data_IF_980933049915
#
_entry.id   IF_980933049915
#
_cell.length_a   1.000
_cell.length_b   1.000
_cell.length_c   1.000
_cell.angle_alpha   90.00
_cell.angle_beta   90.00
_cell.angle_gamma   90.00
#
_symmetry.space_group_name_H-M   'P 1'
#
loop_
_entity.id
_entity.type
_entity.pdbx_description
1 polymer ?
#
# COMPACT_ATOMS: atom_id res chain seq x y z
N UNK A 1 47.90 15.98 -53.63
CA UNK A 1 46.47 15.80 -53.42
C UNK A 1 46.00 14.47 -52.76
N UNK A 2 47.18 13.51 -52.92
CA UNK A 2 46.78 12.18 -52.22
C UNK A 2 47.32 12.31 -50.65
N UNK A 3 47.90 13.42 -49.94
CA UNK A 3 47.86 13.35 -49.08
C UNK A 3 47.43 13.80 -47.55
N UNK A 4 46.13 14.58 -48.45
CA UNK A 4 45.09 15.22 -47.45
C UNK A 4 44.04 14.47 -47.77
N UNK A 5 43.97 13.56 -48.53
CA UNK A 5 42.76 12.77 -48.43
C UNK A 5 43.20 11.07 -46.86
N UNK A 6 44.57 11.38 -47.23
CA UNK A 6 45.09 10.06 -45.84
C UNK A 6 44.55 11.15 -44.45
N UNK A 7 44.76 12.09 -44.38
CA UNK A 7 44.67 12.55 -43.37
C UNK A 7 43.19 12.66 -43.07
N UNK A 8 42.43 12.75 -44.02
CA UNK A 8 41.08 12.80 -43.61
C UNK A 8 40.23 11.60 -43.25
N UNK A 9 41.03 10.33 -43.49
CA UNK A 9 40.61 8.72 -43.19
C UNK A 9 40.96 8.46 -42.03
N UNK A 10 42.04 9.17 -41.18
CA UNK A 10 42.89 8.83 -39.98
C UNK A 10 42.35 9.69 -38.77
N UNK A 11 41.60 10.91 -39.59
CA UNK A 11 40.18 11.66 -38.35
C UNK A 11 39.57 10.93 -37.96
N UNK A 12 38.82 10.52 -39.43
CA UNK A 12 37.39 10.07 -39.17
C UNK A 12 37.63 8.48 -38.37
N UNK A 13 38.87 8.31 -38.55
CA UNK A 13 38.61 6.59 -37.99
C UNK A 13 38.90 6.23 -36.83
N UNK A 14 39.61 7.83 -35.96
CA UNK A 14 40.03 8.32 -34.70
C UNK A 14 38.69 8.67 -34.52
N UNK A 15 37.68 9.22 -34.70
CA UNK A 15 36.26 9.88 -34.15
C UNK A 15 35.38 8.47 -34.01
N UNK A 16 35.85 7.42 -34.74
CA UNK A 16 34.66 6.20 -34.65
C UNK A 16 35.28 5.28 -33.15
N UNK A 17 36.43 5.58 -32.84
CA UNK A 17 36.93 4.94 -31.50
C UNK A 17 36.46 5.93 -30.43
N UNK A 18 36.54 7.09 -30.40
CA UNK A 18 35.97 7.77 -28.94
C UNK A 18 34.22 7.91 -29.19
N UNK A 19 33.59 6.92 -29.92
CA UNK A 19 32.36 6.97 -29.43
C UNK A 19 32.07 5.39 -28.72
N UNK A 20 32.08 5.50 -27.62
CA UNK A 20 31.01 4.44 -26.34
C UNK A 20 30.54 5.25 -25.63
N UNK A 21 29.88 6.34 -26.19
CA UNK A 21 28.77 6.87 -25.30
C UNK A 21 28.00 6.30 -24.94
N UNK A 22 27.57 4.92 -25.29
CA UNK A 22 26.48 4.26 -25.37
C UNK A 22 26.53 2.77 -24.24
N UNK A 23 27.55 2.58 -23.71
CA UNK A 23 28.29 1.84 -22.96
C UNK A 23 28.32 3.12 -21.40
N UNK A 24 29.20 3.95 -21.30
CA UNK A 24 29.09 4.84 -20.43
C UNK A 24 28.21 5.33 -19.59
N UNK A 25 26.70 5.62 -20.54
CA UNK A 25 25.62 5.98 -20.03
C UNK A 25 25.20 5.04 -19.64
N UNK A 26 25.10 3.41 -19.40
CA UNK A 26 24.74 2.36 -19.26
C UNK A 26 25.23 1.81 -18.10
N UNK A 27 26.47 2.50 -17.77
CA UNK A 27 27.16 2.28 -16.28
C UNK A 27 26.71 3.56 -15.60
N UNK A 28 26.36 4.47 -16.00
CA UNK A 28 25.89 5.81 -15.06
C UNK A 28 24.21 5.87 -14.88
N UNK A 29 23.58 5.42 -15.34
CA UNK A 29 22.40 5.09 -15.19
C UNK A 29 21.44 3.99 -14.65
N UNK A 30 21.68 3.03 -14.66
CA UNK A 30 21.36 1.55 -13.92
C UNK A 30 20.62 1.31 -14.80
N UNK A 31 19.92 0.37 -14.80
CA UNK A 31 19.11 -0.62 -15.88
C UNK A 31 18.08 0.47 -16.61
N UNK A 32 18.13 -0.28 -17.71
CA UNK A 32 17.64 0.52 -19.21
C UNK A 32 15.97 0.69 -18.41
N UNK A 33 15.68 2.16 -18.47
CA UNK A 33 14.39 2.35 -18.33
C UNK A 33 13.58 1.81 -19.71
N UNK A 34 13.25 0.67 -19.37
CA UNK A 34 11.95 -0.05 -20.71
C UNK A 34 11.05 1.41 -20.87
N UNK A 35 10.48 1.30 -22.44
CA UNK A 35 9.76 2.17 -22.82
C UNK A 35 8.51 2.06 -22.67
N UNK A 36 7.80 2.96 -21.75
CA UNK A 36 6.34 2.90 -21.28
C UNK A 36 5.47 2.77 -22.68
N UNK A 37 5.35 1.56 -22.95
CA UNK A 37 4.58 0.90 -24.31
C UNK A 37 4.92 -0.29 -24.81
N UNK A 38 6.33 -0.87 -24.08
CA UNK A 38 5.85 -2.31 -24.48
C UNK A 38 4.65 -3.01 -23.86
N UNK A 39 4.16 -3.66 -24.73
CA UNK A 39 3.40 -4.70 -23.93
C UNK A 39 3.50 -5.87 -23.02
N UNK A 40 3.31 -5.63 -22.08
CA UNK A 40 4.06 -6.06 -20.55
C UNK A 40 3.68 -7.46 -20.52
N UNK A 41 4.20 -8.38 -21.52
CA UNK A 41 3.98 -9.76 -21.38
C UNK A 41 3.91 -10.52 -19.88
N UNK A 42 4.30 -10.04 -18.95
CA UNK A 42 4.58 -10.71 -17.48
C UNK A 42 2.61 -11.88 -17.18
N UNK A 43 3.02 -12.64 -16.85
CA UNK A 43 1.69 -13.49 -16.66
C UNK A 43 0.97 -12.67 -15.65
N UNK A 44 -0.58 -11.79 -15.53
CA UNK A 44 -1.14 -11.41 -14.73
C UNK A 44 -1.78 -12.23 -13.90
N UNK A 45 -1.40 -13.19 -13.22
CA UNK A 45 -2.36 -14.05 -11.87
C UNK A 45 -3.44 -13.48 -11.06
N UNK A 46 -4.86 -13.29 -11.85
CA UNK A 46 -5.89 -12.67 -11.40
C UNK A 46 -6.45 -13.70 -10.25
N UNK A 47 -6.29 -14.95 -10.17
CA UNK A 47 -6.94 -16.49 -9.46
C UNK A 47 -6.60 -16.07 -8.07
N UNK A 48 -6.61 -15.56 -7.12
CA UNK A 48 -6.57 -15.95 -5.65
C UNK A 48 -6.32 -17.10 -4.74
N UNK A 49 -7.18 -17.97 -5.59
CA UNK A 49 -7.23 -19.13 -4.59
C UNK A 49 -5.57 -19.70 -5.04
N UNK A 50 -5.14 -18.94 -6.72
CA UNK A 50 -3.97 -20.12 -6.58
C UNK A 50 -2.77 -19.06 -5.90
N UNK A 51 -2.75 -18.33 -5.74
CA UNK A 51 -1.76 -17.25 -4.80
C UNK A 51 -1.41 -17.49 -3.61
N UNK A 52 -0.05 -18.19 -2.97
CA UNK A 52 -0.05 -18.20 -1.88
C UNK A 52 0.58 -17.22 -1.21
N UNK A 53 -0.21 -16.40 -0.72
CA UNK A 53 -0.10 -15.54 0.45
C UNK A 53 0.53 -15.64 1.31
N UNK A 54 1.61 -14.50 1.69
CA UNK A 54 2.30 -14.73 3.15
C UNK A 54 2.24 -14.02 4.22
N UNK A 55 2.29 -14.32 5.36
CA UNK A 55 1.48 -14.17 6.35
C UNK A 55 1.07 -12.70 7.15
N UNK A 56 2.64 -11.89 6.20
CA UNK A 56 2.30 -10.29 6.14
C UNK A 56 1.39 -10.14 5.28
N UNK A 57 0.99 -10.83 4.32
CA UNK A 57 0.40 -9.82 3.59
C UNK A 57 -1.46 -10.10 4.03
N UNK A 58 -1.85 -10.94 4.39
CA UNK A 58 -2.85 -11.47 5.54
C UNK A 58 -3.37 -10.36 6.28
N UNK A 59 -2.14 -10.28 7.72
CA UNK A 59 -2.32 -9.02 8.38
C UNK A 59 -2.53 -7.50 8.30
N UNK A 60 -1.84 -7.07 6.92
CA UNK A 60 -1.91 -6.15 6.33
C UNK A 60 -3.59 -5.87 5.62
N UNK A 61 -4.10 -6.92 5.33
CA UNK A 61 -5.03 -7.16 4.47
C UNK A 61 -5.92 -7.07 5.92
N UNK A 62 -5.82 -8.07 6.61
CA UNK A 62 -7.25 -7.87 8.21
C UNK A 62 -7.04 -6.55 8.96
N UNK A 63 -5.56 -5.84 8.97
CA UNK A 63 -5.49 -4.59 9.29
C UNK A 63 -6.78 -3.55 8.96
N UNK A 64 -6.62 -3.28 7.09
CA UNK A 64 -7.56 -2.49 6.55
C UNK A 64 -9.09 -2.89 6.73
N UNK A 65 -9.23 -4.20 6.35
CA UNK A 65 -10.43 -4.18 6.47
C UNK A 65 -11.50 -4.17 8.35
N UNK A 66 -10.37 -4.27 9.05
CA UNK A 66 -10.86 -3.54 10.60
C UNK A 66 -11.29 -2.58 10.48
N UNK A 67 -10.02 -1.51 9.83
CA UNK A 67 -10.05 -0.12 9.63
C UNK A 67 -11.29 0.08 9.34
N UNK A 68 -12.17 -0.14 8.26
CA UNK A 68 -12.96 0.13 7.63
C UNK A 68 -14.32 -0.29 8.49
N UNK A 69 -13.94 -1.51 8.97
CA UNK A 69 -15.41 -1.84 10.29
C UNK A 69 -15.17 -0.64 11.46
N UNK A 70 -14.24 -0.28 11.97
CA UNK A 70 -13.95 0.76 13.00
C UNK A 70 -14.89 2.50 12.27
N UNK A 71 -13.90 2.43 11.27
CA UNK A 71 -15.00 3.90 10.74
C UNK A 71 -15.97 3.80 10.65
N UNK A 72 -17.06 2.49 9.98
CA UNK A 72 -18.14 2.65 10.24
C UNK A 72 -18.83 2.45 11.76
N UNK A 73 -18.54 1.57 12.80
CA UNK A 73 -18.95 1.74 13.87
C UNK A 73 -19.01 2.81 14.46
N UNK A 74 -17.21 3.64 14.15
CA UNK A 74 -17.19 4.96 15.26
C UNK A 74 -18.87 6.13 14.39
N UNK A 75 -19.03 5.81 13.27
CA UNK A 75 -20.37 6.74 13.11
C UNK A 75 -21.54 6.49 13.66
N UNK A 76 -21.66 4.98 14.25
CA UNK A 76 -22.80 4.53 14.70
C UNK A 76 -22.65 4.91 16.22
N UNK A 77 -20.95 4.92 17.00
CA UNK A 77 -21.18 5.41 18.18
C UNK A 77 -21.67 6.87 18.00
N UNK A 78 -20.84 7.61 17.17
CA UNK A 78 -20.98 9.22 17.37
C UNK A 78 -23.14 9.43 17.42
N UNK A 79 -23.90 8.79 16.53
CA UNK A 79 -25.33 8.80 16.28
C UNK A 79 -25.66 8.14 17.71
N UNK A 80 -25.10 6.92 18.13
CA UNK A 80 -26.20 6.49 19.40
C UNK A 80 -25.46 7.41 20.41
N UNK A 81 -24.28 8.09 20.47
CA UNK A 81 -24.12 9.53 21.97
C UNK A 81 -24.83 10.55 21.56
N UNK A 82 -25.24 11.23 20.35
CA UNK A 82 -26.09 12.27 20.06
C UNK A 82 -27.58 11.76 21.01
N UNK A 83 -27.98 10.47 19.87
CA UNK A 83 -29.25 10.22 20.69
C UNK A 83 -29.60 9.78 22.56
N UNK A 84 -28.18 9.83 22.85
CA UNK A 84 -28.73 9.49 24.66
C UNK A 84 -28.60 10.80 25.09
N UNK A 85 -28.04 11.76 24.46
CA UNK A 85 -28.13 13.49 24.61
C UNK A 85 -29.26 14.20 24.97
N UNK A 86 -30.04 13.47 23.51
CA UNK A 86 -31.15 14.08 23.35
C UNK A 86 -32.40 14.62 24.55
N UNK A 87 -32.71 13.71 25.38
CA UNK A 87 -33.72 13.36 26.64
C UNK A 87 -33.06 12.59 27.08
N UNK A 88 -33.36 12.67 28.88
CA UNK A 88 -33.38 11.67 29.94
C UNK A 88 -34.42 10.25 29.56
N UNK A 89 -35.39 10.64 29.18
CA UNK A 89 -35.92 8.92 28.26
C UNK A 89 -35.58 8.21 27.07
N UNK A 90 -34.87 9.29 26.06
CA UNK A 90 -33.63 8.31 24.93
C UNK A 90 -32.86 7.70 25.97
N UNK A 91 -32.12 8.47 26.77
CA UNK A 91 -31.30 7.74 27.40
C UNK A 91 -31.36 6.27 28.16
N UNK A 92 -33.06 6.76 28.94
CA UNK A 92 -33.27 5.24 29.52
C UNK A 92 -33.61 4.29 28.60
N UNK A 93 -34.04 4.53 27.32
CA UNK A 93 -34.38 3.37 26.27
C UNK A 93 -33.20 2.70 25.60
N UNK A 94 -31.91 3.61 25.64
CA UNK A 94 -30.47 3.29 24.99
C UNK A 94 -29.88 1.84 26.17
N UNK A 95 -29.97 2.73 27.71
CA UNK A 95 -29.31 1.89 28.24
C UNK A 95 -29.99 0.54 28.68
N UNK A 96 -31.09 0.56 28.88
CA UNK A 96 -32.24 -0.60 28.66
C UNK A 96 -31.52 -1.39 27.44
N UNK A 97 -31.27 -1.12 26.21
CA UNK A 97 -30.78 -1.57 24.85
C UNK A 97 -29.37 -2.14 25.00
N UNK A 98 -28.63 -1.42 25.62
CA UNK A 98 -27.59 -1.66 25.65
C UNK A 98 -27.29 -3.14 26.62
N UNK A 99 -28.07 -2.80 27.65
CA UNK A 99 -28.13 -3.68 28.66
C UNK A 99 -28.66 -5.38 28.11
N UNK A 100 -29.37 -5.83 27.21
CA UNK A 100 -29.17 -6.67 26.29
C UNK A 100 -28.42 -7.68 25.80
N UNK A 101 -28.17 -8.99 25.72
CA UNK A 101 -27.56 -10.05 25.77
C UNK A 101 -26.91 -9.52 24.15
N UNK A 102 -27.38 -9.25 22.91
CA UNK A 102 -26.98 -8.91 22.09
C UNK A 102 -26.52 -7.65 21.75
N UNK A 103 -26.82 -6.91 22.07
CA UNK A 103 -25.99 -5.46 22.55
C UNK A 103 -23.99 -5.62 22.81
N UNK A 104 -24.54 -6.44 23.98
CA UNK A 104 -23.37 -6.72 24.70
C UNK A 104 -22.13 -7.62 24.11
N UNK A 105 -22.91 -8.34 23.28
CA UNK A 105 -21.95 -9.64 22.01
C UNK A 105 -21.47 -8.21 21.26
N UNK A 106 -22.41 -7.31 20.58
CA UNK A 106 -21.57 -6.47 19.61
C UNK A 106 -20.89 -5.66 20.14
N UNK A 107 -20.54 -5.06 21.33
CA UNK A 107 -19.71 -4.46 22.04
C UNK A 107 -18.63 -5.07 22.19
N UNK A 108 -18.86 -6.18 22.80
CA UNK A 108 -17.67 -7.51 22.95
C UNK A 108 -16.81 -7.37 21.64
N UNK A 109 -17.29 -8.14 20.50
CA UNK A 109 -16.99 -8.11 19.02
C UNK A 109 -16.32 -6.78 18.26
N UNK A 110 -17.20 -5.55 18.84
CA UNK A 110 -16.02 -4.33 18.62
C UNK A 110 -15.21 -3.60 19.65
N UNK A 111 -14.82 -4.38 20.67
CA UNK A 111 -13.61 -4.36 21.25
C UNK A 111 -12.23 -5.01 21.04
N UNK A 112 -12.77 -6.75 20.27
CA UNK A 112 -11.80 -7.18 19.83
C UNK A 112 -11.13 -6.62 18.94
N UNK A 113 -12.35 -5.89 17.63
CA UNK A 113 -11.36 -5.31 16.78
C UNK A 113 -10.96 -4.31 16.62
N UNK A 114 -11.46 -3.33 17.33
CA UNK A 114 -10.59 -2.32 17.94
C UNK A 114 -8.96 -2.44 18.81
N UNK A 115 -9.36 -3.79 19.31
CA UNK A 115 -8.15 -4.00 20.17
C UNK A 115 -6.88 -4.73 19.27
N UNK A 116 -7.57 -5.32 18.56
CA UNK A 116 -6.58 -6.19 16.88
C UNK A 116 -5.98 -5.20 16.27
N UNK A 117 -6.85 -4.23 15.58
CA UNK A 117 -6.48 -2.84 14.50
C UNK A 117 -5.33 -2.03 15.39
N UNK A 118 -5.97 -1.64 16.80
CA UNK A 118 -4.56 -0.69 17.54
C UNK A 118 -3.21 -1.48 17.56
N UNK A 119 -3.51 -2.75 17.91
CA UNK A 119 -1.98 -3.76 18.07
C UNK A 119 -1.46 -3.80 16.50
N UNK A 120 -2.09 -4.33 15.75
CA UNK A 120 -1.67 -4.14 14.48
C UNK A 120 -0.87 -3.06 13.80
N UNK A 121 -1.83 -1.61 14.07
CA UNK A 121 -1.14 -0.40 14.19
C UNK A 121 0.02 0.22 14.53
N UNK A 122 -0.06 0.28 15.83
CA UNK A 122 1.60 0.20 16.86
C UNK A 122 2.51 -0.96 16.17
N UNK A 123 2.12 -1.80 15.46
CA UNK A 123 3.40 -2.57 15.40
C UNK A 123 3.93 -2.11 13.76
N UNK A 124 2.60 -1.99 13.09
CA UNK A 124 3.22 -1.04 11.69
C UNK A 124 4.45 0.08 11.85
N UNK A 125 4.03 1.36 12.88
CA UNK A 125 4.31 2.40 13.44
C UNK A 125 5.96 1.85 13.47
N UNK A 126 5.99 1.30 14.71
CA UNK A 126 7.44 0.69 15.14
C UNK A 126 8.41 -0.27 13.79
N UNK A 127 7.84 -1.16 12.97
CA UNK A 127 8.25 -1.45 11.81
C UNK A 127 8.72 -0.41 10.93
N UNK A 128 8.22 0.94 10.76
CA UNK A 128 8.17 1.94 10.01
C UNK A 128 9.84 3.09 10.69
N UNK A 129 9.57 2.99 11.88
CA UNK A 129 10.27 3.71 12.73
C UNK A 129 12.01 2.99 12.29
N UNK A 130 12.04 1.46 12.15
CA UNK A 130 13.09 0.76 12.07
C UNK A 130 13.77 -0.22 12.86
N UNK A 131 12.63 0.17 13.74
CA UNK A 131 13.21 -1.23 15.22
C UNK A 131 12.91 -2.49 15.08
#
# INVERSE_FOLDING_TARGET
>A
MVIVCEMSLSVAKRLHILTPRTQTARLLWGPEVKPRGSKDTRPINLDISTIKLPITAYASISHRVTGVLLFVSSVLLVWVLDASLASEDSFNQLAALLSSTGAKFALWAFLVVFSYHALAGIRHLIMDVGI
#
